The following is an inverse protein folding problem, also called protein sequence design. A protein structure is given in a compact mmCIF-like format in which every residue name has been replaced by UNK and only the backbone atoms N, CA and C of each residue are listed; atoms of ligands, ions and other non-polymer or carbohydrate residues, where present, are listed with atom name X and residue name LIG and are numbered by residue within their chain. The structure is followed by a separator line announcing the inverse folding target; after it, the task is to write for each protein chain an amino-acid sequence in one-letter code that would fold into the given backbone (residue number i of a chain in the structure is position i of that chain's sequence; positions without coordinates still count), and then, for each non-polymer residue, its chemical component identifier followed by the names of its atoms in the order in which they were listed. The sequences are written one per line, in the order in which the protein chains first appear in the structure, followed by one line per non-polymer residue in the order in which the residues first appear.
data_IF_649384989228
#
_entry.id   IF_649384989228
#
_cell.length_a   1.000
_cell.length_b   1.000
_cell.length_c   1.000
_cell.angle_alpha   90.00
_cell.angle_beta   90.00
_cell.angle_gamma   90.00
#
_symmetry.space_group_name_H-M   'P 1'
#
loop_
_entity.id
_entity.type
_entity.pdbx_description
1 polymer ?
#
# COMPACT_ATOMS: atom_id res chain seq x y z
N UNK A 1 -7.34 23.38 14.42
CA UNK A 1 -6.73 22.31 13.86
C UNK A 1 -7.20 22.48 12.39
N UNK A 2 -5.85 21.96 11.91
CA UNK A 2 -5.99 22.08 9.97
C UNK A 2 -6.67 21.03 9.37
N UNK A 3 -7.51 21.45 8.59
CA UNK A 3 -8.34 20.58 7.72
C UNK A 3 -7.55 19.39 7.15
N UNK A 4 -6.17 20.01 6.77
CA UNK A 4 -5.76 18.50 5.80
C UNK A 4 -5.15 17.23 6.95
N UNK A 5 -5.49 17.49 8.44
CA UNK A 5 -5.16 16.41 8.73
C UNK A 5 -6.28 15.21 8.70
N UNK A 6 -7.52 15.15 8.22
CA UNK A 6 -8.27 14.31 7.60
C UNK A 6 -7.77 13.19 6.32
N UNK A 7 -6.83 13.77 5.70
CA UNK A 7 -6.37 13.43 4.54
C UNK A 7 -5.65 12.79 4.64
N UNK A 8 -3.95 14.05 5.21
CA UNK A 8 -3.08 13.63 4.89
C UNK A 8 -2.69 12.53 6.93
N UNK A 9 -2.96 12.74 7.56
CA UNK A 9 -2.94 12.57 8.82
C UNK A 9 -2.35 13.53 9.57
N UNK A 10 -1.90 12.76 11.14
CA UNK A 10 -1.16 13.90 11.92
C UNK A 10 0.33 14.26 12.01
N UNK A 11 1.06 15.27 12.42
CA UNK A 11 2.18 15.46 12.33
C UNK A 11 3.08 13.58 12.81
N UNK A 12 3.86 13.60 11.88
CA UNK A 12 4.44 11.64 12.55
C UNK A 12 3.39 10.45 12.34
N UNK A 13 1.88 10.47 12.23
CA UNK A 13 1.17 9.87 12.20
C UNK A 13 0.32 9.83 10.77
N UNK A 14 0.81 9.40 9.66
CA UNK A 14 0.55 9.70 8.50
C UNK A 14 -0.34 8.97 8.26
N UNK A 15 -1.35 8.84 7.50
CA UNK A 15 -2.88 7.95 7.53
C UNK A 15 -2.13 7.18 5.74
N UNK A 16 -1.47 7.12 4.94
CA UNK A 16 -0.89 6.67 4.03
C UNK A 16 -0.57 5.33 4.18
N UNK A 17 0.90 5.57 5.00
CA UNK A 17 1.16 3.72 5.44
C UNK A 17 0.60 3.41 6.44
N UNK A 18 -0.03 3.60 7.45
CA UNK A 18 -1.16 2.56 7.48
C UNK A 18 -2.27 1.82 7.18
N UNK A 19 -2.52 2.62 5.88
CA UNK A 19 -3.51 2.13 4.65
C UNK A 19 -2.82 0.99 3.92
N UNK A 20 -0.99 1.62 3.90
CA UNK A 20 -0.56 0.65 2.93
C UNK A 20 -0.39 -1.14 3.74
N UNK A 21 -0.43 -0.88 4.81
CA UNK A 21 -0.22 -2.30 6.14
C UNK A 21 -0.98 -2.88 5.19
N UNK A 22 -2.43 -2.59 5.34
CA UNK A 22 -3.70 -2.85 5.06
C UNK A 22 -3.72 -3.94 3.79
N UNK A 23 -3.26 -2.80 2.51
CA UNK A 23 -3.27 -3.32 1.40
C UNK A 23 -2.39 -4.16 1.18
N UNK A 24 -0.60 -4.07 1.73
CA UNK A 24 0.68 -4.80 0.96
C UNK A 24 -0.49 -6.65 2.13
N UNK A 25 -0.78 -6.09 3.28
CA UNK A 25 -0.88 -7.63 3.90
C UNK A 25 -1.81 -8.34 2.98
N UNK A 26 -2.74 -7.90 2.40
CA UNK A 26 -3.71 -8.21 1.39
C UNK A 26 -3.63 -9.16 0.67
N UNK A 27 -2.39 -8.35 0.05
CA UNK A 27 -2.49 -8.81 -1.52
C UNK A 27 -1.38 -10.17 -1.23
N UNK A 28 -0.57 -9.90 -0.33
CA UNK A 28 0.35 -11.10 0.38
C UNK A 28 -0.56 -12.00 0.40
N UNK A 29 -1.54 -12.32 1.11
CA UNK A 29 -2.44 -12.92 1.50
C UNK A 29 -3.13 -14.00 0.61
N UNK A 30 -3.52 -12.90 -0.58
CA UNK A 30 -3.90 -13.25 -1.70
C UNK A 30 -2.93 -14.14 -2.46
N UNK A 31 -1.79 -13.81 -2.43
CA UNK A 31 -0.53 -14.72 -2.81
C UNK A 31 -0.40 -16.13 -2.40
N UNK A 32 -0.53 -16.13 -1.28
CA UNK A 32 -0.50 -16.90 -0.77
C UNK A 32 -1.82 -18.14 -0.63
N UNK A 33 -2.65 -17.21 -0.76
CA UNK A 33 -3.73 -18.34 -0.69
C UNK A 33 -4.05 -18.86 -2.31
N UNK A 34 -3.85 -17.90 -3.14
CA UNK A 34 -3.57 -18.45 -4.75
C UNK A 34 -2.79 -19.77 -4.54
N UNK A 35 -1.22 -19.56 -3.91
CA UNK A 35 -0.28 -20.23 -3.92
C UNK A 35 -0.43 -21.35 -3.41
N UNK A 36 -0.93 -21.93 -2.23
CA UNK A 36 -1.69 -22.87 -1.58
C UNK A 36 -3.07 -23.76 -2.25
N UNK A 37 -3.61 -23.38 -2.58
CA UNK A 37 -4.80 -23.23 -3.71
C UNK A 37 -4.17 -24.41 -5.24
N UNK A 38 -3.35 -23.30 -5.99
CA UNK A 38 -2.66 -24.28 -7.06
C UNK A 38 -1.35 -25.53 -6.95
N UNK A 39 -1.07 -25.42 -5.40
CA UNK A 39 0.01 -26.75 -5.36
C UNK A 39 -0.78 -27.69 -4.51
N UNK A 40 -2.16 -27.58 -4.09
CA UNK A 40 -3.49 -28.61 -4.02
C UNK A 40 -3.27 -28.62 -2.08
N UNK A 41 -2.69 -27.54 -1.11
CA UNK A 41 -2.73 -27.72 0.30
C UNK A 41 -4.38 -27.52 0.45
N UNK A 42 -4.68 -26.68 -0.13
CA UNK A 42 -6.06 -25.91 0.47
C UNK A 42 -7.49 -26.65 -0.42
N UNK A 43 -7.84 -27.94 -0.92
CA UNK A 43 -8.52 -28.18 -1.84
C UNK A 43 -10.03 -27.01 -1.94
N UNK A 44 -9.69 -26.15 -2.17
CA UNK A 44 -11.12 -25.11 -2.63
C UNK A 44 -10.71 -24.14 -1.90
N UNK A 45 -10.38 -24.23 -0.46
CA UNK A 45 -10.24 -22.86 0.27
C UNK A 45 -9.55 -22.05 0.01
N UNK A 46 -8.22 -21.91 -0.87
CA UNK A 46 -7.48 -21.01 -0.88
C UNK A 46 -7.75 -20.29 -2.17
N UNK A 47 -8.79 -20.89 -2.93
CA UNK A 47 -9.45 -20.34 -3.98
C UNK A 47 -10.27 -18.35 -3.60
N UNK A 48 -10.89 -19.58 -2.62
CA UNK A 48 -12.03 -18.44 -1.85
C UNK A 48 -11.21 -17.33 -0.91
N UNK A 49 -10.00 -17.60 -0.48
CA UNK A 49 -9.18 -16.65 0.45
C UNK A 49 -8.75 -15.93 -0.63
N UNK A 50 -8.49 -16.78 -1.87
CA UNK A 50 -7.42 -15.16 -2.65
C UNK A 50 -8.29 -14.53 -3.22
N UNK A 51 -9.62 -14.69 -4.43
CA UNK A 51 -10.15 -13.96 -4.61
C UNK A 51 -11.04 -13.25 -3.99
N UNK A 52 -11.47 -13.73 -2.75
CA UNK A 52 -11.85 -12.29 -1.63
C UNK A 52 -10.72 -11.48 -1.35
N UNK A 53 -10.08 -11.86 -1.14
CA UNK A 53 -8.62 -11.22 -0.41
C UNK A 53 -7.81 -9.72 -1.66
N UNK A 54 -8.13 -10.37 -2.79
CA UNK A 54 -8.27 -9.51 -4.25
C UNK A 54 -9.05 -8.33 -4.32
N UNK A 55 -10.71 -8.62 -3.74
CA UNK A 55 -11.11 -7.91 -4.07
C UNK A 55 -11.53 -6.67 -2.99
N UNK A 56 -11.37 -7.56 -1.62
CA UNK A 56 -10.91 -6.95 -0.50
C UNK A 56 -9.65 -5.51 -0.41
N UNK A 57 -8.62 -6.20 -1.07
CA UNK A 57 -7.50 -5.59 -1.64
C UNK A 57 -7.46 -4.12 -2.37
N UNK A 58 -8.27 -4.64 -3.30
CA UNK A 58 -9.16 -3.34 -4.53
C UNK A 58 -9.57 -2.53 -3.82
N UNK A 59 -10.61 -2.74 -3.18
CA UNK A 59 -10.87 -1.96 -2.46
C UNK A 59 -10.52 -1.09 -0.87
N UNK A 60 -9.57 -1.63 -0.49
CA UNK A 60 -8.61 -1.08 0.29
C UNK A 60 -7.63 0.16 -0.94
N UNK A 61 -7.25 -0.73 -1.77
CA UNK A 61 -5.88 0.21 -2.63
C UNK A 61 -6.27 1.70 -2.63
N UNK A 62 -8.36 2.00 -2.80
CA UNK A 62 -8.55 3.28 -3.21
C UNK A 62 -8.34 4.28 -2.26
N UNK A 63 -8.68 4.12 -0.83
CA UNK A 63 -8.32 4.96 -0.01
C UNK A 63 -6.90 5.18 0.24
N UNK A 64 -6.00 4.12 0.13
CA UNK A 64 -4.48 3.98 0.02
C UNK A 64 -4.00 4.80 -1.14
N UNK A 65 -4.69 4.40 -2.18
CA UNK A 65 -4.23 5.23 -3.60
C UNK A 65 -4.17 6.66 -3.25
N UNK A 66 -5.82 7.05 -2.78
CA UNK A 66 -6.09 8.88 -2.51
C UNK A 66 -5.04 9.72 -1.59
N UNK A 67 -5.00 8.62 -0.82
CA UNK A 67 -4.12 9.44 -0.07
C UNK A 67 -2.61 10.10 0.06
N UNK A 68 -2.37 8.65 -1.05
CA UNK A 68 -0.73 8.73 -1.29
C UNK A 68 -0.18 9.49 -2.51
N UNK A 69 -1.72 9.97 -3.13
CA UNK A 69 -2.00 11.13 -4.93
C UNK A 69 -1.91 12.56 -3.92
N UNK A 70 -2.98 12.59 -3.04
CA UNK A 70 -2.57 13.60 -1.97
C UNK A 70 -1.29 14.46 -1.50
N UNK A 71 -0.65 12.89 -0.53
CA UNK A 71 0.80 13.40 0.01
C UNK A 71 1.52 13.88 -1.67
N UNK A 72 1.62 13.23 -2.82
CA UNK A 72 2.44 12.81 -3.68
C UNK A 72 2.02 14.67 -4.58
N UNK A 73 0.94 15.25 -4.60
CA UNK A 73 0.58 16.58 -5.05
C UNK A 73 1.54 17.54 -4.24
N UNK A 74 2.12 17.25 -3.21
CA UNK A 74 2.73 18.75 -2.28
C UNK A 74 4.24 18.88 -2.65
N UNK A 75 4.67 17.76 -3.58
CA UNK A 75 6.34 17.47 -3.64
C UNK A 75 6.58 18.54 -4.82
N UNK A 76 7.70 19.34 -4.42
CA UNK A 76 8.26 19.82 -5.81
C UNK A 76 8.41 19.27 -7.03
N UNK A 77 7.79 19.46 -8.10
CA UNK A 77 7.65 18.99 -9.36
C UNK A 77 9.83 18.97 -9.99
N UNK A 78 9.83 17.83 -10.52
CA UNK A 78 11.08 17.20 -10.72
C UNK A 78 12.32 17.08 -9.89
N UNK A 79 11.71 17.50 -8.47
CA UNK A 79 13.08 17.01 -7.22
C UNK A 79 13.35 15.67 -7.46
N UNK A 80 14.47 14.99 -6.91
CA UNK A 80 14.65 13.77 -6.75
C UNK A 80 13.58 12.85 -5.91
N UNK A 81 12.74 13.47 -5.41
CA UNK A 81 11.85 12.54 -4.35
C UNK A 81 10.44 13.12 -5.45
N UNK A 82 10.26 13.63 -5.95
CA UNK A 82 8.77 13.49 -7.30
C UNK A 82 9.73 12.20 -8.17
N UNK A 83 10.67 12.20 -8.78
CA UNK A 83 10.47 11.08 -9.85
C UNK A 83 10.73 9.75 -8.83
N UNK A 84 11.42 9.74 -7.57
CA UNK A 84 11.06 8.38 -6.92
C UNK A 84 9.49 7.87 -6.38
N UNK A 85 9.21 9.40 -5.57
CA UNK A 85 7.57 8.95 -5.29
C UNK A 85 6.95 8.71 -6.88
N UNK A 86 7.11 9.51 -8.13
CA UNK A 86 6.29 9.11 -9.50
C UNK A 86 6.89 7.22 -10.06
N UNK A 87 7.58 7.09 -10.23
CA UNK A 87 7.82 5.89 -10.11
C UNK A 87 7.81 4.90 -8.88
N UNK A 88 7.71 5.14 -7.87
CA UNK A 88 6.56 4.27 -6.75
C UNK A 88 5.31 4.37 -7.23
N UNK A 89 4.34 5.59 -7.81
CA UNK A 89 3.30 5.40 -8.07
C UNK A 89 2.85 4.45 -9.23
N UNK A 90 3.87 4.24 -10.12
CA UNK A 90 3.57 4.16 -11.44
C UNK A 90 3.63 2.75 -11.26
N UNK A 91 4.20 1.90 -10.23
CA UNK A 91 4.98 0.50 -10.12
C UNK A 91 3.49 0.25 -9.29
N UNK A 92 2.75 0.77 -8.47
CA UNK A 92 1.58 0.84 -7.60
C UNK A 92 0.10 0.28 -8.25
N UNK A 93 0.46 1.25 -9.40
CA UNK A 93 -0.40 1.65 -10.79
C UNK A 93 -0.49 0.45 -11.58
N UNK A 94 0.70 -0.52 -11.56
CA UNK A 94 0.70 -1.62 -12.55
C UNK A 94 0.47 -2.76 -11.66
N UNK A 95 0.42 -2.59 -10.42
CA UNK A 95 0.61 -3.73 -9.37
C UNK A 95 -1.24 -3.78 -9.29
N UNK A 96 -1.97 -2.87 -9.14
CA UNK A 96 -3.86 -2.50 -9.45
C UNK A 96 -4.13 -2.93 -10.47
N UNK A 97 -3.37 -2.91 -11.41
CA UNK A 97 -4.14 -3.44 -12.39
C UNK A 97 -3.97 -4.89 -12.76
N UNK A 98 -2.99 -5.37 -12.94
CA UNK A 98 -2.97 -6.89 -12.57
C UNK A 98 -3.53 -7.35 -11.59
N UNK A 99 -3.84 -7.09 -9.88
CA UNK A 99 -4.49 -7.58 -9.47
C UNK A 99 -6.05 -7.79 -9.59
N UNK A 100 -6.18 -6.67 -9.81
CA UNK A 100 -7.77 -6.27 -10.71
C UNK A 100 -7.98 -7.65 -12.18
N UNK A 101 -7.25 -7.69 -12.77
CA UNK A 101 -7.20 -8.79 -13.87
C UNK A 101 -6.77 -10.17 -13.27
N UNK A 102 -6.22 -10.42 -12.52
CA UNK A 102 -6.44 -11.42 -11.94
C UNK A 102 -7.97 -11.87 -11.05
N UNK A 103 -8.27 -10.79 -10.35
CA UNK A 103 -10.13 -10.98 -9.80
C UNK A 103 -11.00 -11.26 -11.03
N UNK A 104 -10.71 -10.43 -12.25
CA UNK A 104 -11.40 -10.30 -13.18
C UNK A 104 -11.53 -12.05 -13.90
N UNK A 105 -10.45 -12.29 -14.10
CA UNK A 105 -10.43 -13.29 -15.22
C UNK A 105 -9.85 -14.63 -14.54
N UNK A 106 -9.97 -14.33 -13.10
CA UNK A 106 -9.94 -15.49 -12.14
C UNK A 106 -11.50 -16.01 -11.50
N UNK A 107 -13.01 -14.59 -12.13
CA UNK A 107 -14.24 -14.89 -11.33
C UNK A 107 -14.50 -16.27 -11.42
N UNK A 108 -14.72 -17.05 -12.87
CA UNK A 108 -15.18 -18.57 -13.27
C UNK A 108 -14.77 -19.13 -12.76
N UNK A 109 -13.48 -19.21 -11.99
CA UNK A 109 -12.88 -20.41 -11.50
C UNK A 109 -12.58 -20.87 -10.21
N UNK A 110 -12.59 -19.36 -9.48
CA UNK A 110 -13.08 -19.33 -8.18
C UNK A 110 -14.02 -19.51 -7.59
N UNK A 111 -15.10 -19.39 -8.25
CA UNK A 111 -16.34 -19.82 -8.06
C UNK A 111 -16.64 -21.78 -7.89
N UNK A 112 -15.21 -22.32 -8.56
CA UNK A 112 -15.67 -24.01 -8.53
C UNK A 112 -14.22 -24.25 -7.77
N UNK A 113 -14.15 -23.59 -6.76
CA UNK A 113 -12.74 -24.14 -5.62
C UNK A 113 -11.61 -23.90 -6.66
N UNK A 114 -11.26 -23.45 -7.65
CA UNK A 114 -10.27 -23.15 -8.27
C UNK A 114 -9.55 -22.01 -8.55
N UNK A 115 -7.51 -21.88 -8.66
CA UNK A 115 -7.28 -20.65 -9.32
C UNK A 115 -6.28 -21.48 -10.69
N UNK A 116 -6.98 -20.48 -11.55
CA UNK A 116 -6.58 -20.91 -13.30
C UNK A 116 -5.08 -20.38 -12.85
N UNK A 117 -3.79 -21.28 -14.01
CA UNK A 117 -2.69 -20.89 -14.06
C UNK A 117 -2.32 -19.11 -14.55
N UNK A 118 -3.67 -18.40 -15.24
CA UNK A 118 -3.25 -16.74 -15.93
C UNK A 118 -3.61 -16.40 -14.73
N UNK A 119 -4.14 -16.32 -14.40
CA UNK A 119 -5.05 -15.52 -13.15
C UNK A 119 -3.95 -15.45 -12.01
N UNK A 120 -3.68 -16.57 -11.76
CA UNK A 120 -2.31 -16.92 -10.55
C UNK A 120 -1.22 -16.47 -10.90
N UNK A 121 -0.72 -16.44 -12.29
CA UNK A 121 0.13 -15.36 -13.24
C UNK A 121 0.20 -13.91 -12.86
N UNK A 122 -1.12 -13.49 -12.80
CA UNK A 122 -1.79 -12.03 -13.15
C UNK A 122 -1.22 -11.48 -11.52
N UNK A 123 -1.73 -12.84 -10.70
CA UNK A 123 -1.21 -12.55 -9.56
C UNK A 123 0.01 -12.13 -8.69
N UNK A 124 0.86 -13.26 -9.33
CA UNK A 124 2.47 -12.77 -9.27
C UNK A 124 2.85 -12.27 -9.78
N UNK A 125 2.64 -11.42 -11.02
CA UNK A 125 3.18 -10.33 -11.18
C UNK A 125 2.71 -9.34 -10.94
N UNK A 126 1.29 -8.75 -10.11
CA UNK A 126 0.94 -7.75 -9.56
C UNK A 126 1.67 -7.64 -8.29
N UNK A 127 1.97 -8.91 -7.75
CA UNK A 127 2.75 -8.92 -6.35
C UNK A 127 4.31 -8.41 -6.44
N UNK A 128 4.94 -8.60 -7.41
CA UNK A 128 6.14 -8.15 -7.98
C UNK A 128 6.00 -7.07 -8.04
N UNK A 129 5.29 -6.53 -9.13
CA UNK A 129 5.35 -4.66 -8.84
C UNK A 129 5.03 -3.97 -7.64
N UNK A 130 3.98 -4.56 -6.51
CA UNK A 130 4.39 -4.15 -5.50
C UNK A 130 5.13 -4.31 -4.79
N UNK A 131 5.64 -5.50 -4.54
CA UNK A 131 7.10 -5.11 -4.14
C UNK A 131 8.38 -4.19 -4.19
N UNK A 132 7.88 -4.10 -5.72
CA UNK A 132 9.07 -3.04 -6.14
C UNK A 132 8.70 -1.38 -5.51
N UNK A 133 7.29 -1.63 -5.72
CA UNK A 133 6.82 -0.39 -5.30
C UNK A 133 6.69 0.06 -3.77
N UNK A 134 6.62 -1.32 -2.53
CA UNK A 134 7.30 -1.29 -1.42
C UNK A 134 8.50 -0.36 -1.02
N UNK A 135 9.55 -1.21 -2.38
CA UNK A 135 11.09 -0.40 -1.96
C UNK A 135 11.27 0.78 -1.92
N UNK A 136 10.64 1.44 -3.19
CA UNK A 136 10.63 3.02 -3.70
C UNK A 136 9.88 3.50 -2.41
N UNK A 137 8.65 3.04 -1.88
CA UNK A 137 8.01 3.52 -0.73
C UNK A 137 9.01 3.93 0.52
N UNK A 138 9.42 3.03 0.60
CA UNK A 138 10.86 2.76 1.83
C UNK A 138 12.10 3.85 1.92
N UNK A 139 12.10 4.28 0.25
CA UNK A 139 12.91 5.37 -0.36
C UNK A 139 12.90 6.67 -0.03
N UNK A 140 11.16 6.59 0.09
CA UNK A 140 10.20 7.92 -0.15
C UNK A 140 10.52 8.26 1.38
N UNK A 141 10.15 8.11 2.23
CA UNK A 141 10.15 7.68 3.77
C UNK A 141 11.12 7.77 4.27
N UNK A 142 12.26 6.68 4.23
CA UNK A 142 13.16 6.43 5.02
C UNK A 142 14.78 7.39 4.20
N UNK A 143 15.00 7.28 2.86
CA UNK A 143 15.52 7.93 2.27
C UNK A 143 15.38 9.39 2.03
N UNK A 144 14.38 9.81 1.66
CA UNK A 144 14.21 11.19 1.30
C UNK A 144 13.47 11.72 2.55
N UNK A 145 13.02 11.25 3.37
CA UNK A 145 12.01 11.82 4.63
C UNK A 145 10.95 12.15 4.50
N UNK A 146 10.16 12.30 3.67
CA UNK A 146 8.62 12.02 3.34
C UNK A 146 8.09 11.93 4.60
N UNK A 147 7.53 13.19 5.23
CA UNK A 147 6.57 12.96 6.54
C UNK A 147 6.89 12.17 7.66
N UNK A 148 8.43 12.10 7.64
CA UNK A 148 9.43 12.08 8.74
C UNK A 148 9.15 12.71 10.02
N UNK A 149 9.50 12.75 10.89
CA UNK A 149 9.69 13.55 12.08
C UNK A 149 11.26 13.14 12.63
N UNK A 150 12.02 13.88 12.77
CA UNK A 150 13.66 13.69 12.94
C UNK A 150 14.04 14.10 14.70
N UNK A 151 12.66 13.85 15.48
CA UNK A 151 13.04 14.24 16.71
C UNK A 151 13.94 13.28 17.67
N UNK A 152 14.55 13.03 17.64
CA UNK A 152 15.69 11.49 18.27
C UNK A 152 15.46 11.33 19.87
N UNK A 153 15.31 12.77 20.34
CA UNK A 153 15.03 12.98 21.96
C UNK A 153 13.70 13.45 22.79
N UNK A 154 13.06 13.46 21.37
CA UNK A 154 11.11 13.56 21.60
C UNK A 154 11.06 12.39 22.73
N UNK A 155 10.73 12.98 24.31
CA UNK A 155 10.20 11.85 25.57
C UNK A 155 9.09 10.88 24.69
N UNK A 156 8.47 9.89 25.45
CA UNK A 156 8.03 8.92 24.67
C UNK A 156 6.34 9.23 24.82
N UNK A 157 5.79 9.90 25.99
CA UNK A 157 4.74 10.39 25.74
C UNK A 157 4.20 11.43 25.11
N UNK A 158 5.26 12.49 24.44
CA UNK A 158 4.92 13.34 23.75
C UNK A 158 5.15 13.03 21.78
N UNK A 159 6.01 12.22 21.84
CA UNK A 159 5.94 11.23 20.32
C UNK A 159 4.97 10.19 19.76
N UNK A 160 4.11 9.16 21.15
CA UNK A 160 2.75 9.15 20.85
C UNK A 160 1.71 9.67 21.17
N UNK A 161 1.65 10.90 21.42
CA UNK A 161 0.79 11.89 21.74
C UNK A 161 -0.38 11.95 20.11
N UNK A 162 -1.30 11.91 20.59
CA UNK A 162 -2.33 12.00 19.36
C UNK A 162 -2.85 13.38 19.21
N UNK A 163 -2.45 14.13 20.11
CA UNK A 163 -2.66 15.82 20.30
C UNK A 163 -1.23 16.60 19.36
N UNK A 164 -1.05 17.16 18.20
CA UNK A 164 -0.22 17.85 17.72
C UNK A 164 0.40 19.12 18.17
N UNK A 165 1.42 19.01 18.62
CA UNK A 165 2.49 19.96 19.76
C UNK A 165 2.90 21.12 18.61
N UNK A 166 3.80 22.51 18.76
CA UNK A 166 4.55 22.82 18.12
C UNK A 166 5.61 22.42 17.12
N UNK A 167 6.31 21.55 18.34
CA UNK A 167 7.78 20.98 17.96
C UNK A 167 7.06 20.08 16.50
N UNK A 168 6.65 19.45 16.91
CA UNK A 168 6.19 18.35 15.59
C UNK A 168 5.58 18.98 14.18
N UNK A 169 4.70 20.15 14.21
CA UNK A 169 4.41 20.93 13.43
C UNK A 169 5.07 21.27 12.33
N UNK A 170 6.55 21.93 13.06
CA UNK A 170 7.50 22.60 13.00
C UNK A 170 8.57 21.81 11.60
N UNK A 171 9.05 20.27 13.09
CA UNK A 171 9.65 19.53 11.81
C UNK A 171 8.82 18.94 10.72
N UNK A 172 7.45 18.69 10.48
CA UNK A 172 6.65 18.30 9.65
C UNK A 172 6.88 19.09 8.39
N UNK A 173 7.30 20.54 8.76
CA UNK A 173 7.39 21.53 7.46
C UNK A 173 8.65 22.01 7.13
N UNK A 174 10.43 21.80 7.80
CA UNK A 174 11.24 21.57 7.48
C UNK A 174 12.10 20.63 6.22
#
# INVERSE_FOLDING_TARGET
MKLSYLWHGLPGHPIHPALTDVTIGTYTFATVAGFAEVTGITQGAGAYGWWIALIFGLIVTVPTALTGLLDWLTIEWGSELWKTASTHLLAMVTATIFFALAAIFGHAQYTHGNVGSGAYTLTVIGFLFMTLGAWLGGAIVFVHGMRVLSLVSEPAERAVSPVPHAEKEQAEGG
#
